data_IF_657087870310
#
_entry.id   IF_657087870310
#
_cell.length_a   1.000
_cell.length_b   1.000
_cell.length_c   1.000
_cell.angle_alpha   90.00
_cell.angle_beta   90.00
_cell.angle_gamma   90.00
#
_symmetry.space_group_name_H-M   'P 1'
#
loop_
_entity.id
_entity.type
_entity.pdbx_description
1 polymer ?
#
# COMPACT_ATOMS: atom_id res chain seq x y z
N UNK A 1 -34.59 -50.13 -18.28
CA UNK A 1 -33.44 -49.84 -17.41
C UNK A 1 -32.56 -48.93 -17.89
N UNK A 2 -31.80 -49.18 -19.27
CA UNK A 2 -31.42 -48.02 -19.91
C UNK A 2 -31.72 -47.10 -20.31
N UNK A 3 -33.22 -46.54 -20.65
CA UNK A 3 -33.39 -45.66 -20.89
C UNK A 3 -33.58 -44.27 -19.63
N UNK A 4 -33.85 -45.24 -18.18
CA UNK A 4 -33.69 -44.82 -16.66
C UNK A 4 -32.50 -44.11 -16.94
N UNK A 5 -31.64 -44.48 -17.04
CA UNK A 5 -29.99 -44.27 -17.21
C UNK A 5 -30.00 -42.82 -17.83
N UNK A 6 -30.23 -42.53 -18.58
CA UNK A 6 -29.52 -41.91 -19.87
C UNK A 6 -30.44 -40.64 -19.53
N UNK A 7 -32.36 -40.76 -19.19
CA UNK A 7 -32.97 -39.11 -18.47
C UNK A 7 -31.95 -39.08 -17.58
N UNK A 8 -31.62 -39.98 -16.26
CA UNK A 8 -30.74 -39.69 -14.94
C UNK A 8 -29.29 -38.86 -15.30
N UNK A 9 -28.81 -39.22 -16.44
CA UNK A 9 -27.70 -38.69 -16.68
C UNK A 9 -27.85 -37.70 -17.70
N UNK A 10 -28.82 -37.48 -18.64
CA UNK A 10 -29.37 -36.21 -19.42
C UNK A 10 -29.26 -35.23 -17.92
N UNK A 11 -29.88 -35.27 -17.09
CA UNK A 11 -30.02 -34.17 -15.81
C UNK A 11 -29.07 -33.98 -14.87
N UNK A 12 -28.17 -34.73 -14.21
CA UNK A 12 -27.36 -35.18 -13.67
C UNK A 12 -25.79 -34.76 -14.08
N UNK A 13 -25.37 -34.65 -15.20
CA UNK A 13 -24.14 -34.17 -16.07
C UNK A 13 -24.41 -32.67 -15.84
N UNK A 14 -25.40 -31.84 -16.30
CA UNK A 14 -25.49 -30.16 -16.41
C UNK A 14 -25.40 -29.69 -15.03
N UNK A 15 -26.01 -30.21 -14.23
CA UNK A 15 -26.07 -29.70 -12.71
C UNK A 15 -24.41 -29.95 -12.26
N UNK A 16 -23.73 -31.53 -12.16
CA UNK A 16 -22.45 -31.06 -12.06
C UNK A 16 -21.37 -30.46 -12.91
N UNK A 17 -21.48 -29.86 -13.93
CA UNK A 17 -21.09 -29.16 -14.90
C UNK A 17 -21.01 -27.88 -14.09
N UNK A 18 -22.03 -27.37 -13.69
CA UNK A 18 -22.27 -26.19 -12.89
C UNK A 18 -21.59 -25.81 -11.68
N UNK A 19 -22.06 -26.63 -11.16
CA UNK A 19 -21.64 -26.79 -9.70
C UNK A 19 -19.90 -26.93 -9.75
N UNK A 20 -18.89 -27.86 -10.54
CA UNK A 20 -17.79 -27.58 -10.76
C UNK A 20 -17.23 -26.08 -11.17
N UNK A 21 -17.94 -25.46 -12.14
CA UNK A 21 -17.39 -24.43 -13.05
C UNK A 21 -17.66 -23.34 -11.65
N UNK A 22 -18.78 -23.00 -11.24
CA UNK A 22 -19.05 -22.30 -9.75
C UNK A 22 -17.68 -22.29 -8.68
N UNK A 23 -17.43 -23.38 -8.73
CA UNK A 23 -16.43 -23.97 -7.43
C UNK A 23 -15.79 -23.28 -7.95
N UNK A 24 -15.21 -23.52 -9.35
CA UNK A 24 -13.35 -22.99 -10.05
C UNK A 24 -13.78 -21.66 -10.13
N UNK A 25 -14.56 -20.93 -10.14
CA UNK A 25 -14.86 -19.26 -10.79
C UNK A 25 -14.76 -18.69 -9.32
N UNK A 26 -15.28 -19.23 -8.15
CA UNK A 26 -15.28 -18.79 -6.74
C UNK A 26 -13.71 -18.42 -6.61
N UNK A 27 -12.80 -19.90 -6.36
CA UNK A 27 -11.33 -20.22 -6.17
C UNK A 27 -11.07 -18.89 -6.91
N UNK A 28 -10.76 -19.00 -7.85
CA UNK A 28 -10.20 -18.18 -9.00
C UNK A 28 -10.67 -16.45 -8.61
N UNK A 29 -11.79 -16.03 -8.24
CA UNK A 29 -12.24 -14.98 -7.92
C UNK A 29 -11.56 -14.75 -6.15
N UNK A 30 -11.24 -15.66 -5.53
CA UNK A 30 -10.57 -14.93 -4.33
C UNK A 30 -9.15 -15.17 -4.75
N UNK A 31 -8.55 -16.03 -5.50
CA UNK A 31 -7.11 -15.72 -6.00
C UNK A 31 -6.89 -14.39 -6.57
N UNK A 32 -7.56 -14.06 -7.41
CA UNK A 32 -7.39 -12.61 -8.02
C UNK A 32 -7.62 -11.45 -7.21
N UNK A 33 -8.41 -11.29 -6.43
CA UNK A 33 -8.49 -10.44 -5.51
C UNK A 33 -7.12 -10.71 -4.98
N UNK A 34 -6.37 -11.58 -3.96
CA UNK A 34 -5.76 -11.65 -3.11
C UNK A 34 -4.17 -11.38 -4.18
N UNK A 35 -4.44 -11.73 -5.84
CA UNK A 35 -3.14 -11.14 -6.74
C UNK A 35 -3.41 -9.52 -6.76
N UNK A 36 -4.33 -9.37 -6.29
CA UNK A 36 -4.45 -7.35 -6.83
C UNK A 36 -3.79 -6.59 -5.65
N UNK A 37 -4.29 -7.69 -4.37
CA UNK A 37 -3.60 -6.88 -3.35
C UNK A 37 -1.81 -6.51 -3.24
N UNK A 38 -1.54 -7.90 -3.51
CA UNK A 38 -0.18 -8.24 -3.88
C UNK A 38 0.67 -7.07 -4.97
N UNK A 39 -0.22 -7.38 -5.98
CA UNK A 39 0.33 -6.20 -7.31
C UNK A 39 0.40 -4.72 -7.04
N UNK A 40 -0.61 -4.43 -6.16
CA UNK A 40 -0.44 -3.28 -5.53
C UNK A 40 0.17 -2.87 -4.66
N UNK A 41 0.90 -3.61 -3.61
CA UNK A 41 1.74 -3.49 -2.52
C UNK A 41 3.05 -3.65 -3.15
N UNK A 42 3.46 -4.75 -4.47
CA UNK A 42 5.06 -5.08 -4.96
C UNK A 42 4.93 -3.63 -5.60
N UNK A 43 4.18 -3.39 -6.28
CA UNK A 43 4.29 -1.95 -6.99
C UNK A 43 4.40 -0.68 -6.40
N UNK A 44 3.92 -0.36 -5.07
CA UNK A 44 4.33 0.72 -3.94
C UNK A 44 5.28 0.28 -2.98
N UNK A 45 6.04 -0.89 -3.28
CA UNK A 45 7.29 -1.45 -1.93
C UNK A 45 8.29 -0.32 -2.11
N UNK A 46 8.57 0.24 -2.83
CA UNK A 46 9.85 1.43 -2.75
C UNK A 46 9.51 3.08 -3.09
N UNK A 47 8.52 3.14 -3.38
CA UNK A 47 7.94 4.94 -2.97
C UNK A 47 7.41 5.14 -2.12
N UNK A 48 6.49 3.90 -1.27
CA UNK A 48 5.99 4.35 -0.23
C UNK A 48 4.13 4.43 0.02
N UNK A 49 3.86 5.02 0.79
CA UNK A 49 2.32 4.94 0.76
C UNK A 49 1.49 5.97 -0.06
N UNK A 50 0.87 5.19 -1.00
CA UNK A 50 -0.28 5.81 -1.48
C UNK A 50 -2.09 5.53 -1.36
N UNK A 51 -3.05 6.04 -1.42
CA UNK A 51 -4.10 5.80 -1.44
C UNK A 51 -4.43 4.00 -1.79
N UNK A 52 -4.00 3.85 -2.62
CA UNK A 52 -4.31 2.23 -3.03
C UNK A 52 -3.09 1.63 -2.46
N UNK A 53 -2.31 2.26 -1.71
CA UNK A 53 -1.24 0.92 -1.05
C UNK A 53 -2.03 0.82 0.36
N UNK A 54 -2.27 1.92 0.86
CA UNK A 54 -3.31 1.97 2.01
C UNK A 54 -4.45 0.64 2.32
N UNK A 55 -5.48 1.35 0.99
CA UNK A 55 -6.80 0.61 1.04
C UNK A 55 -6.17 -0.77 0.83
N UNK A 56 -5.06 -1.27 -0.06
CA UNK A 56 -4.77 -2.59 -0.15
C UNK A 56 -4.49 -3.10 1.61
N UNK A 57 -3.05 -2.50 2.04
CA UNK A 57 -3.08 -2.93 3.37
C UNK A 57 -4.27 -2.87 4.17
N UNK A 58 -5.17 -1.99 4.54
CA UNK A 58 -6.41 -2.45 5.34
C UNK A 58 -7.48 -3.49 4.82
N UNK A 59 -6.98 -4.26 3.39
CA UNK A 59 -8.11 -5.14 3.03
C UNK A 59 -7.72 -6.27 2.91
N UNK A 60 -6.19 -6.61 3.83
CA UNK A 60 -5.60 -8.11 4.14
C UNK A 60 -6.18 -9.24 4.40
N UNK A 61 -6.87 -8.60 6.04
CA UNK A 61 -7.53 -9.41 6.63
C UNK A 61 -8.84 -9.96 6.30
N UNK A 62 -9.33 -8.94 5.04
CA UNK A 62 -10.60 -9.64 4.43
C UNK A 62 -10.23 -10.21 2.88
N UNK A 63 -9.41 -10.38 2.64
CA UNK A 63 -8.75 -11.03 0.99
C UNK A 63 -8.01 -12.02 1.73
N UNK A 64 -7.09 -11.90 2.15
CA UNK A 64 -6.46 -13.09 3.14
C UNK A 64 -7.04 -14.00 4.27
N UNK A 65 -8.81 -13.38 4.73
CA UNK A 65 -8.79 -14.52 5.69
C UNK A 65 -8.76 -15.80 5.74
N UNK A 66 -8.65 -16.41 5.02
CA UNK A 66 -8.27 -17.83 4.92
C UNK A 66 -6.54 -18.30 4.76
N UNK A 67 -5.98 -17.21 4.78
CA UNK A 67 -4.46 -17.32 4.81
C UNK A 67 -3.86 -17.05 6.47
N UNK A 68 -4.01 -18.20 7.38
CA UNK A 68 -3.39 -17.44 8.41
C UNK A 68 -2.05 -17.09 8.62
N UNK A 69 -0.88 -17.34 7.63
CA UNK A 69 0.76 -16.72 8.14
C UNK A 69 0.53 -15.34 7.14
N UNK A 70 -0.06 -14.84 6.28
CA UNK A 70 -0.23 -13.68 5.42
C UNK A 70 -0.57 -12.78 6.91
N UNK A 71 -1.96 -13.21 7.36
CA UNK A 71 -2.74 -12.25 8.79
C UNK A 71 -1.70 -12.25 9.73
N UNK A 72 -1.12 -13.28 10.24
CA UNK A 72 0.30 -13.43 11.36
C UNK A 72 1.46 -12.10 10.67
N UNK A 73 2.00 -12.38 9.63
CA UNK A 73 3.12 -11.48 9.19
C UNK A 73 2.60 -9.71 8.74
N UNK A 74 1.04 -9.97 8.58
CA UNK A 74 0.14 -8.45 8.50
C UNK A 74 0.84 -8.22 9.53
N UNK A 75 0.19 -8.90 10.75
CA UNK A 75 0.00 -8.42 12.12
C UNK A 75 1.72 -7.49 12.81
N UNK A 76 1.81 -8.24 12.54
CA UNK A 76 4.17 -8.38 12.48
C UNK A 76 4.30 -6.74 12.57
N UNK A 77 4.17 -7.25 10.29
CA UNK A 77 4.13 -5.46 9.83
C UNK A 77 3.69 -4.12 10.84
N UNK A 78 2.29 -4.46 10.71
CA UNK A 78 1.55 -3.62 11.22
C UNK A 78 1.83 -2.60 12.79
N UNK A 79 2.27 -3.37 13.70
CA UNK A 79 3.24 -3.20 14.80
C UNK A 79 4.05 -2.60 14.68
N UNK A 80 5.22 -2.55 13.66
CA UNK A 80 5.96 -1.47 13.19
C UNK A 80 5.49 -0.33 12.96
N UNK A 81 4.36 -0.17 12.29
CA UNK A 81 4.28 1.07 11.88
C UNK A 81 3.92 2.29 12.82
N UNK A 82 3.19 1.39 14.16
CA UNK A 82 2.70 2.60 15.42
C UNK A 82 4.15 3.60 15.83
N UNK A 83 5.42 3.79 15.31
CA UNK A 83 5.78 4.08 15.85
C UNK A 83 5.81 5.86 15.29
N UNK A 84 5.76 6.35 16.17
CA UNK A 84 6.33 8.14 15.80
C UNK A 84 7.47 8.56 15.54
N UNK A 85 7.94 8.86 14.63
CA UNK A 85 9.54 9.34 14.68
C UNK A 85 10.47 9.00 14.48
N UNK A 86 10.10 7.36 13.65
CA UNK A 86 11.00 6.26 13.89
C UNK A 86 12.52 6.51 13.23
N UNK A 87 13.73 6.23 14.08
CA UNK A 87 15.10 6.03 14.03
C UNK A 87 15.24 5.42 12.53
N UNK A 88 16.51 5.05 12.19
CA UNK A 88 16.79 4.61 10.92
C UNK A 88 16.74 3.32 11.23
N UNK A 89 16.79 2.12 12.67
CA UNK A 89 16.66 1.22 12.70
C UNK A 89 15.47 0.35 12.76
N UNK A 90 14.52 1.50 13.25
CA UNK A 90 13.13 1.29 12.96
C UNK A 90 12.66 1.30 11.48
N UNK A 91 13.04 2.34 10.77
CA UNK A 91 12.69 2.05 9.88
C UNK A 91 13.36 0.89 8.40
N UNK A 92 14.38 0.28 9.05
CA UNK A 92 15.19 -0.64 8.49
C UNK A 92 14.08 -2.28 9.01
N UNK A 93 13.66 -1.89 10.10
CA UNK A 93 12.69 -3.27 10.75
C UNK A 93 11.23 -3.09 10.07
N UNK A 94 10.58 -1.84 9.53
CA UNK A 94 9.60 -1.60 9.09
C UNK A 94 9.61 -2.36 7.41
N UNK A 95 10.84 -1.57 6.78
CA UNK A 95 10.97 -2.38 5.45
C UNK A 95 11.46 -3.79 5.70
N UNK A 96 12.22 -4.75 6.76
CA UNK A 96 12.60 -5.97 6.51
C UNK A 96 10.69 -6.91 6.73
N UNK A 97 9.98 -6.18 7.70
CA UNK A 97 8.70 -6.76 7.77
C UNK A 97 7.52 -6.70 7.18
N UNK A 98 7.92 -5.35 5.92
CA UNK A 98 7.14 -5.42 4.67
C UNK A 98 7.65 -6.39 3.49
N UNK A 99 8.68 -6.29 3.37
CA UNK A 99 9.32 -7.47 2.58
C UNK A 99 9.15 -8.92 2.80
N UNK A 100 9.21 -9.23 4.21
CA UNK A 100 8.45 -10.55 4.49
C UNK A 100 7.26 -10.88 4.43
N UNK A 101 6.14 -9.85 4.66
CA UNK A 101 5.36 -10.36 3.94
C UNK A 101 4.42 -9.92 3.02
N UNK A 102 5.31 -9.44 2.14
CA UNK A 102 5.08 -9.46 0.35
C UNK A 102 5.68 -10.85 0.34
N UNK A 103 6.67 -11.99 0.76
CA UNK A 103 7.03 -12.90 0.28
C UNK A 103 6.09 -14.10 0.92
N UNK A 104 5.55 -13.77 2.10
CA UNK A 104 4.27 -14.46 2.52
C UNK A 104 3.30 -14.16 1.69
N UNK A 105 3.01 -13.50 1.35
CA UNK A 105 1.38 -13.24 0.45
C UNK A 105 2.15 -14.00 -0.98
N UNK A 106 3.43 -14.36 -1.61
CA UNK A 106 3.65 -14.72 -2.95
C UNK A 106 3.44 -16.42 -2.48
N UNK A 107 4.15 -16.91 -1.80
CA UNK A 107 3.74 -18.28 -0.96
C UNK A 107 2.57 -18.60 -1.15
N UNK A 108 1.51 -17.91 -0.80
CA UNK A 108 0.02 -17.78 -0.47
C UNK A 108 -0.94 -17.99 -1.51
N UNK A 109 -0.22 -17.12 -2.81
CA UNK A 109 -0.71 -17.05 -4.14
C UNK A 109 -0.24 -18.19 -5.28
N UNK A 110 1.15 -18.98 -4.62
CA UNK A 110 1.84 -20.11 -5.14
C UNK A 110 2.97 -20.05 -5.79
N UNK A 111 3.75 -18.72 -5.44
CA UNK A 111 5.00 -18.41 -6.33
C UNK A 111 6.44 -18.66 -5.01
N UNK A 112 5.80 -19.91 -3.85
CA UNK A 112 6.92 -20.47 -3.48
C UNK A 112 8.09 -20.55 -3.75
N UNK A 113 9.17 -19.97 -3.27
CA UNK A 113 10.80 -20.21 -4.04
C UNK A 113 11.11 -19.19 -5.59
N UNK A 114 9.88 -18.96 -5.87
CA UNK A 114 10.25 -18.08 -7.27
C UNK A 114 10.25 -16.32 -6.89
N UNK A 115 9.30 -16.18 -6.09
CA UNK A 115 9.35 -14.68 -5.50
C UNK A 115 10.10 -15.02 -4.30
N UNK A 116 10.95 -14.55 -3.72
CA UNK A 116 11.89 -14.81 -2.38
C UNK A 116 12.21 -13.55 -2.19
N UNK A 117 12.20 -13.25 -0.72
CA UNK A 117 12.49 -12.15 -0.26
C UNK A 117 13.78 -11.33 -0.93
N UNK A 118 14.71 -12.29 -1.27
CA UNK A 118 16.13 -11.34 -1.91
C UNK A 118 15.72 -11.04 -3.53
N UNK A 119 14.89 -11.42 -3.83
CA UNK A 119 14.22 -10.69 -5.15
C UNK A 119 13.18 -9.87 -5.31
N UNK A 120 12.66 -9.38 -3.79
CA UNK A 120 11.42 -8.49 -3.84
C UNK A 120 12.60 -7.47 -3.37
N UNK A 121 13.87 -7.46 -2.45
CA UNK A 121 14.60 -6.51 -2.27
C UNK A 121 15.45 -5.84 -3.11
N UNK A 122 15.24 -6.39 -4.55
CA UNK A 122 16.44 -6.03 -5.84
C UNK A 122 14.87 -5.07 -6.83
N UNK A 123 14.36 -4.43 -6.17
CA UNK A 123 13.64 -3.74 -7.30
C UNK A 123 13.96 -2.50 -8.17
N UNK A 124 13.60 -2.70 -9.75
CA UNK A 124 13.90 -1.18 -10.84
C UNK A 124 13.73 -0.33 -9.68
N UNK A 125 14.65 0.64 -9.52
CA UNK A 125 14.63 2.01 -9.25
C UNK A 125 14.95 3.38 -10.77
N UNK A 126 13.16 4.17 -10.95
CA UNK A 126 13.80 4.79 -12.34
C UNK A 126 14.24 6.11 -12.08
N UNK A 127 15.50 6.57 -12.61
CA UNK A 127 16.43 7.47 -12.08
C UNK A 127 15.50 8.48 -12.16
N UNK A 128 14.89 8.59 -13.60
CA UNK A 128 14.24 10.06 -13.82
C UNK A 128 12.93 10.28 -13.37
N UNK A 129 12.20 9.20 -12.28
CA UNK A 129 11.40 9.50 -11.43
C UNK A 129 11.75 9.71 -10.00
N UNK A 130 13.04 9.14 -9.70
CA UNK A 130 13.23 9.61 -8.67
C UNK A 130 14.02 11.10 -8.06
N UNK A 131 14.86 11.67 -9.12
CA UNK A 131 15.12 12.86 -9.60
C UNK A 131 13.96 13.80 -9.85
N UNK A 132 12.71 13.53 -10.74
CA UNK A 132 11.68 14.35 -10.47
C UNK A 132 10.93 14.18 -8.69
N UNK A 133 11.07 13.06 -8.28
CA UNK A 133 10.37 13.87 -6.67
C UNK A 133 11.08 14.22 -6.19
N UNK A 134 12.49 14.61 -6.31
CA UNK A 134 13.33 14.72 -5.44
C UNK A 134 13.29 16.74 -5.92
N UNK A 135 13.46 16.85 -7.20
CA UNK A 135 13.08 18.65 -7.59
C UNK A 135 11.73 18.97 -7.02
N UNK A 136 10.41 18.30 -7.24
CA UNK A 136 9.27 18.24 -6.91
C UNK A 136 9.10 18.43 -5.24
N UNK A 137 9.75 17.95 -4.32
CA UNK A 137 10.33 18.28 -2.89
C UNK A 137 11.06 19.68 -2.46
N UNK A 138 11.73 19.53 -3.21
CA UNK A 138 12.75 20.90 -3.40
C UNK A 138 12.00 22.29 -3.82
N UNK A 139 11.54 21.76 -4.62
CA UNK A 139 10.33 23.11 -5.27
C UNK A 139 9.22 23.63 -3.88
N UNK A 140 8.35 22.40 -3.49
CA UNK A 140 7.66 22.80 -2.46
C UNK A 140 7.72 23.29 -1.38
N UNK A 141 9.26 22.67 -0.93
CA UNK A 141 9.87 23.27 -0.08
C UNK A 141 10.48 24.82 0.16
N UNK A 142 10.66 25.35 -0.99
CA UNK A 142 11.74 27.04 -1.39
C UNK A 142 10.40 27.22 -1.59
N UNK A 143 9.24 27.06 -2.13
CA UNK A 143 8.09 28.04 -2.04
C UNK A 143 7.33 27.71 -0.83
N UNK A 144 7.76 27.45 0.18
CA UNK A 144 7.39 27.35 1.49
C UNK A 144 8.17 28.15 2.04
N UNK A 145 9.48 28.26 1.95
CA UNK A 145 10.46 29.38 2.46
C UNK A 145 10.35 30.96 2.02
N UNK A 146 9.82 30.91 0.83
CA UNK A 146 9.82 32.46 0.22
C UNK A 146 8.39 32.86 0.85
N UNK A 147 7.01 31.89 1.08
CA UNK A 147 5.92 32.54 1.94
C UNK A 147 6.16 32.99 3.30
N UNK A 148 7.02 31.76 4.25
CA UNK A 148 7.14 32.84 5.06
C UNK A 148 8.42 33.56 5.06
N UNK A 149 8.81 33.72 4.09
CA UNK A 149 9.53 35.05 4.42
C UNK A 149 8.93 36.33 3.66
N UNK A 150 7.67 36.03 3.01
CA UNK A 150 7.02 36.91 2.50
C UNK A 150 6.37 37.42 3.63
N UNK A 151 5.51 36.72 4.03
CA UNK A 151 4.84 36.65 5.82
C UNK A 151 5.36 37.47 6.67
N UNK A 152 6.77 37.58 6.89
CA UNK A 152 7.58 38.36 7.56
C UNK A 152 7.88 39.89 7.52
N UNK A 153 7.74 39.72 5.87
CA UNK A 153 7.94 41.19 5.65
C UNK A 153 6.85 42.07 5.49
N UNK A 154 5.46 41.46 5.39
CA UNK A 154 4.31 42.05 5.76
C UNK A 154 3.69 42.22 6.70
N UNK A 155 4.19 41.41 7.77
CA UNK A 155 4.01 41.87 8.96
C UNK A 155 5.26 43.29 9.65
N UNK A 156 6.07 43.11 9.09
CA UNK A 156 7.68 43.73 9.47
C UNK A 156 6.45 45.63 8.90
N UNK A 157 6.27 45.59 7.75
CA UNK A 157 5.75 46.61 7.42
C UNK A 157 4.09 46.99 7.73
N UNK A 158 3.49 46.28 8.25
CA UNK A 158 2.55 46.61 9.00
C UNK A 158 2.64 47.18 10.30
N UNK A 159 3.98 46.51 10.87
CA UNK A 159 4.13 47.12 12.29
C UNK A 159 5.20 48.07 11.98
N UNK A 160 5.97 48.61 11.19
CA UNK A 160 6.33 50.39 10.72
C UNK A 160 4.95 50.93 10.41
N UNK A 161 3.86 50.98 9.81
CA UNK A 161 3.07 51.49 9.41
C UNK A 161 2.11 51.93 10.83
N UNK A 162 2.06 51.50 12.26
CA UNK A 162 1.51 52.10 12.97
C UNK A 162 1.60 53.37 13.34
N UNK A 163 0.87 54.01 13.61
CA UNK A 163 1.33 55.45 13.95
C UNK A 163 1.18 55.27 15.51
N UNK A 164 2.85 55.75 15.87
CA UNK A 164 3.59 56.73 16.90
C UNK A 164 2.42 56.95 17.55
N UNK A 165 1.52 57.15 18.84
CA UNK A 165 0.81 58.11 19.91
C UNK A 165 2.45 58.57 20.59
N UNK A 166 2.16 59.83 19.92
CA UNK A 166 2.83 60.88 20.57
C UNK A 166 2.51 61.40 21.98
N UNK A 167 3.36 61.02 23.24
CA UNK A 167 2.93 61.01 24.22
C UNK A 167 3.48 62.62 24.62
N UNK A 168 1.84 63.26 24.40
CA UNK A 168 2.06 64.62 24.80
C UNK A 168 2.68 64.84 26.33
N UNK A 169 3.30 64.69 26.87
CA UNK A 169 4.39 65.71 28.30
C UNK A 169 3.56 66.71 28.54
N UNK A 170 2.38 66.59 29.39
CA UNK A 170 2.52 67.85 30.57
C UNK A 170 3.05 67.59 32.01
#
# INVERSE_FOLDING_TARGET
MIEILNIIALIFIPIFAVIVGQRLQIKHQKRNDKMQIFKILMTHRIFGWTNESVQALNLIDIVFADDEAVRKQWKVYLDKLYVENPTDTELSKIKIEHEKLLETMANALGYKDIITWESIQKPYIPKGMTESILQQQMDQKNQSVVMEEMKNMIKTTKNRNKPTKRTSMK
#
